data_IF_739894758233
#
_entry.id   IF_739894758233
#
_cell.length_a   1.000
_cell.length_b   1.000
_cell.length_c   1.000
_cell.angle_alpha   90.00
_cell.angle_beta   90.00
_cell.angle_gamma   90.00
#
_symmetry.space_group_name_H-M   'P 1'
#
loop_
_entity.id
_entity.type
_entity.pdbx_description
1 polymer ?
#
# COMPACT_ATOMS: atom_id res chain seq x y z
N UNK A 1 -21.66 -13.91 -11.12
CA UNK A 1 -20.77 -14.81 -11.99
C UNK A 1 -19.73 -14.16 -11.54
N UNK A 2 -18.69 -15.04 -10.88
CA UNK A 2 -17.23 -14.29 -10.92
C UNK A 2 -16.24 -15.04 -11.49
N UNK A 3 -15.91 -13.91 -12.88
CA UNK A 3 -15.35 -14.77 -14.46
C UNK A 3 -13.97 -14.90 -13.61
N UNK A 4 -12.91 -15.56 -13.96
CA UNK A 4 -11.97 -15.55 -14.17
C UNK A 4 -10.81 -15.90 -15.50
N UNK A 5 -10.40 -15.17 -16.08
CA UNK A 5 -9.66 -15.98 -17.61
C UNK A 5 -8.34 -16.55 -17.27
N UNK A 6 -8.66 -18.00 -17.48
CA UNK A 6 -7.21 -18.32 -17.26
C UNK A 6 -5.87 -18.95 -18.31
N UNK A 7 -6.71 -17.48 -18.87
CA UNK A 7 -4.84 -17.26 -19.51
C UNK A 7 -4.19 -15.90 -18.79
N UNK A 8 -3.83 -16.62 -18.38
CA UNK A 8 -2.41 -15.88 -17.57
C UNK A 8 -1.31 -15.24 -18.56
N UNK A 9 -1.54 -16.04 -19.97
CA UNK A 9 -0.24 -15.00 -21.29
C UNK A 9 -2.04 -14.37 -21.74
N UNK A 10 -1.96 -12.80 -21.77
CA UNK A 10 -2.34 -11.91 -22.64
C UNK A 10 -1.29 -12.56 -23.82
N UNK A 11 -1.12 -13.08 -25.00
CA UNK A 11 -0.27 -12.87 -25.90
C UNK A 11 0.59 -12.36 -26.35
N UNK A 12 1.65 -11.71 -26.06
CA UNK A 12 2.31 -10.49 -26.68
C UNK A 12 2.33 -10.51 -28.04
N UNK A 13 1.42 -11.80 -28.32
CA UNK A 13 1.60 -11.62 -29.72
C UNK A 13 -0.23 -11.98 -30.48
N UNK A 14 -0.66 -11.23 -31.57
CA UNK A 14 -2.23 -12.19 -31.92
C UNK A 14 -1.96 -13.67 -31.64
N UNK A 15 -3.27 -13.96 -30.81
CA UNK A 15 -3.67 -15.43 -30.70
C UNK A 15 -3.80 -15.97 -32.60
N UNK A 16 -3.05 -16.79 -32.68
CA UNK A 16 -3.17 -17.56 -33.88
C UNK A 16 -4.88 -18.14 -34.23
N UNK A 17 -5.12 -18.54 -35.26
CA UNK A 17 -6.47 -19.03 -35.26
C UNK A 17 -7.13 -20.29 -34.85
N UNK A 18 -6.31 -20.86 -34.13
CA UNK A 18 -6.19 -22.29 -33.68
C UNK A 18 -6.13 -22.20 -31.91
N UNK A 19 -5.48 -21.54 -31.48
CA UNK A 19 -5.29 -20.98 -29.98
C UNK A 19 -6.42 -21.30 -29.31
N UNK A 20 -6.77 -22.22 -28.66
CA UNK A 20 -7.99 -22.36 -27.62
C UNK A 20 -8.42 -21.43 -26.33
N UNK A 21 -9.16 -20.80 -25.93
CA UNK A 21 -8.80 -20.07 -24.98
C UNK A 21 -9.74 -20.47 -23.87
N UNK A 22 -8.96 -21.37 -22.46
CA UNK A 22 -9.91 -21.91 -21.57
C UNK A 22 -9.83 -20.64 -20.41
N UNK A 23 -11.41 -20.90 -20.08
CA UNK A 23 -11.46 -19.82 -19.25
C UNK A 23 -12.58 -21.04 -17.61
N UNK A 24 -11.99 -20.39 -16.39
CA UNK A 24 -12.80 -20.91 -15.19
C UNK A 24 -13.38 -19.86 -14.77
N UNK A 25 -14.53 -20.20 -14.07
CA UNK A 25 -15.66 -19.40 -13.07
C UNK A 25 -16.29 -19.98 -12.39
N UNK A 26 -17.24 -19.31 -11.17
CA UNK A 26 -17.51 -19.80 -10.43
C UNK A 26 -19.15 -19.37 -10.53
N UNK A 27 -19.75 -20.65 -10.51
CA UNK A 27 -21.28 -20.27 -10.97
C UNK A 27 -21.92 -20.48 -9.23
N UNK A 28 -23.02 -20.11 -9.05
CA UNK A 28 -23.80 -20.47 -8.00
C UNK A 28 -25.17 -20.86 -8.56
N UNK A 29 -26.08 -22.01 -8.09
CA UNK A 29 -27.18 -22.14 -8.56
C UNK A 29 -27.87 -22.56 -6.81
N UNK A 30 -29.22 -23.30 -7.26
CA UNK A 30 -29.53 -23.96 -6.06
C UNK A 30 -29.16 -24.62 -5.05
N UNK A 31 -27.97 -25.62 -5.54
CA UNK A 31 -27.98 -26.56 -4.81
C UNK A 31 -26.05 -26.49 -4.14
N UNK A 32 -25.71 -24.99 -5.13
CA UNK A 32 -24.80 -24.65 -3.87
C UNK A 32 -23.76 -23.49 -4.96
N UNK A 33 -22.24 -23.83 -5.02
CA UNK A 33 -21.72 -23.11 -5.64
C UNK A 33 -20.49 -23.93 -7.00
N UNK A 34 -19.76 -23.81 -7.77
CA UNK A 34 -19.76 -25.11 -8.46
C UNK A 34 -18.51 -24.01 -9.20
N UNK A 35 -17.29 -25.10 -9.46
CA UNK A 35 -15.89 -24.45 -10.45
C UNK A 35 -16.75 -25.29 -12.07
N UNK A 36 -16.67 -24.32 -13.01
CA UNK A 36 -16.66 -25.02 -14.61
C UNK A 36 -15.33 -24.00 -15.19
N UNK A 37 -15.09 -25.13 -16.32
CA UNK A 37 -14.15 -24.61 -16.77
C UNK A 37 -14.26 -25.14 -18.51
N UNK A 38 -14.58 -24.09 -19.07
CA UNK A 38 -14.49 -23.85 -20.51
C UNK A 38 -13.78 -23.51 -21.27
N UNK A 39 -13.74 -24.30 -22.83
CA UNK A 39 -12.68 -24.26 -23.80
C UNK A 39 -13.65 -23.07 -24.71
N UNK A 40 -13.04 -21.74 -24.92
CA UNK A 40 -14.23 -21.04 -26.09
C UNK A 40 -13.18 -21.40 -27.57
N UNK A 41 -14.35 -22.03 -28.26
CA UNK A 41 -13.63 -21.78 -29.68
C UNK A 41 -14.11 -20.94 -30.45
N UNK A 42 -12.87 -20.09 -30.79
CA UNK A 42 -13.19 -18.68 -31.54
C UNK A 42 -13.91 -19.45 -33.17
N UNK A 43 -13.57 -20.25 -33.40
CA UNK A 43 -13.73 -20.92 -35.13
C UNK A 43 -15.72 -20.92 -34.99
N UNK A 44 -15.85 -21.93 -33.53
CA UNK A 44 -16.91 -22.17 -33.64
C UNK A 44 -18.61 -21.44 -33.19
N UNK A 45 -17.71 -20.22 -32.21
CA UNK A 45 -18.08 -19.20 -31.38
C UNK A 45 -18.87 -19.98 -30.20
N UNK A 46 -18.55 -21.04 -29.86
CA UNK A 46 -19.23 -21.69 -28.52
C UNK A 46 -17.84 -22.07 -27.64
N UNK A 47 -18.74 -22.02 -26.11
CA UNK A 47 -18.43 -22.20 -25.08
C UNK A 47 -18.46 -23.75 -24.37
N UNK A 48 -17.41 -24.78 -24.93
CA UNK A 48 -17.39 -26.39 -24.76
C UNK A 48 -16.80 -26.76 -23.24
N UNK A 49 -17.55 -26.99 -22.95
CA UNK A 49 -17.31 -27.58 -21.29
C UNK A 49 -16.35 -28.61 -21.21
N UNK A 50 -14.89 -28.14 -20.64
CA UNK A 50 -14.16 -28.89 -20.29
C UNK A 50 -14.15 -30.00 -19.05
N UNK A 51 -14.54 -28.80 -17.99
CA UNK A 51 -14.24 -30.58 -16.82
C UNK A 51 -15.71 -29.10 -16.09
N UNK A 52 -16.23 -29.86 -15.14
CA UNK A 52 -17.17 -29.63 -13.86
C UNK A 52 -17.05 -29.87 -12.69
N UNK A 53 -16.64 -29.37 -11.73
CA UNK A 53 -16.07 -29.69 -10.21
C UNK A 53 -17.85 -28.89 -9.36
N UNK A 54 -18.82 -29.87 -9.19
CA UNK A 54 -19.41 -29.72 -9.04
C UNK A 54 -19.57 -29.51 -6.93
N UNK A 55 -20.20 -28.86 -6.28
CA UNK A 55 -20.29 -28.60 -5.10
C UNK A 55 -18.58 -27.67 -4.36
N UNK A 56 -18.19 -26.82 -4.88
CA UNK A 56 -17.23 -26.33 -4.17
C UNK A 56 -17.67 -25.75 -2.89
N UNK A 57 -16.74 -24.93 -2.00
CA UNK A 57 -17.22 -24.23 -1.00
C UNK A 57 -18.24 -23.09 -1.12
N UNK A 58 -19.20 -23.14 -0.46
CA UNK A 58 -20.53 -22.27 -0.36
C UNK A 58 -19.99 -20.91 -0.60
N UNK A 59 -18.56 -19.90 -0.08
CA UNK A 59 -18.21 -18.97 0.44
C UNK A 59 -16.89 -19.13 -0.57
N UNK A 60 -16.60 -19.26 -1.38
CA UNK A 60 -15.57 -19.39 -2.61
C UNK A 60 -15.84 -17.90 -3.51
N UNK A 61 -14.92 -17.09 -3.66
CA UNK A 61 -15.14 -15.60 -4.43
C UNK A 61 -14.28 -15.69 -4.82
N UNK A 62 -12.74 -16.60 -4.96
CA UNK A 62 -11.57 -16.14 -6.22
C UNK A 62 -11.42 -17.02 -6.99
N UNK A 63 -11.03 -16.67 -8.02
CA UNK A 63 -10.44 -17.91 -8.96
C UNK A 63 -9.12 -17.26 -9.32
N UNK A 64 -8.32 -18.03 -8.77
CA UNK A 64 -6.54 -17.26 -9.05
C UNK A 64 -6.34 -18.65 -10.59
N UNK A 65 -5.90 -17.97 -11.41
CA UNK A 65 -5.23 -19.03 -12.34
C UNK A 65 -3.94 -18.54 -12.05
N UNK A 66 -3.15 -20.38 -12.43
CA UNK A 66 -1.96 -21.07 -11.94
C UNK A 66 -1.01 -20.72 -13.45
N UNK A 67 0.12 -20.32 -13.89
CA UNK A 67 0.14 -19.95 -14.66
C UNK A 67 1.36 -21.39 -15.37
N UNK A 68 1.60 -21.24 -16.45
CA UNK A 68 2.64 -22.57 -16.91
C UNK A 68 4.37 -22.52 -16.23
N UNK A 69 4.84 -23.49 -15.73
CA UNK A 69 4.49 -24.61 -16.07
C UNK A 69 3.66 -25.61 -15.59
N UNK A 70 3.44 -25.66 -14.12
CA UNK A 70 2.16 -25.98 -13.05
C UNK A 70 0.82 -26.42 -13.93
N UNK A 71 0.18 -24.89 -14.65
CA UNK A 71 -1.09 -24.83 -14.82
C UNK A 71 -2.29 -24.75 -13.73
N UNK A 72 -3.42 -24.75 -13.78
CA UNK A 72 -4.21 -25.19 -13.43
C UNK A 72 -5.27 -23.90 -12.93
N UNK A 73 -5.59 -23.79 -11.49
CA UNK A 73 -6.65 -23.06 -11.19
C UNK A 73 -6.60 -23.35 -9.30
N UNK A 74 -6.47 -22.26 -8.63
CA UNK A 74 -6.79 -21.87 -7.35
C UNK A 74 -8.19 -20.94 -7.04
N UNK A 75 -8.72 -21.89 -6.16
CA UNK A 75 -10.35 -21.65 -5.35
C UNK A 75 -10.39 -21.03 -4.24
N UNK A 76 -10.12 -20.19 -3.36
CA UNK A 76 -10.17 -18.94 -2.62
C UNK A 76 -11.69 -18.82 -2.45
N UNK A 77 -11.82 -19.60 -1.26
CA UNK A 77 -13.46 -19.47 0.14
C UNK A 77 -12.81 -19.15 1.30
N UNK A 78 -13.30 -18.99 2.50
CA UNK A 78 -13.38 -18.44 3.26
C UNK A 78 -12.82 -19.48 4.45
N UNK A 79 -12.99 -20.76 4.43
CA UNK A 79 -12.46 -21.91 5.65
C UNK A 79 -11.32 -22.68 4.32
N UNK A 80 -11.87 -22.59 3.07
CA UNK A 80 -10.49 -23.82 2.52
C UNK A 80 -10.35 -23.23 1.45
N UNK A 81 -8.72 -23.42 0.64
CA UNK A 81 -8.38 -23.21 -0.58
C UNK A 81 -8.13 -24.63 -1.45
N UNK A 82 -8.59 -24.49 -2.32
CA UNK A 82 -8.80 -25.59 -3.53
C UNK A 82 -7.77 -25.14 -4.78
N UNK A 83 -6.78 -26.40 -4.91
CA UNK A 83 -6.20 -26.49 -6.57
C UNK A 83 -6.39 -27.32 -6.74
N UNK A 84 -6.96 -27.41 -8.24
CA UNK A 84 -7.48 -27.81 -9.41
C UNK A 84 -6.58 -27.89 -10.34
N UNK A 85 -5.65 -28.79 -10.59
CA UNK A 85 -4.94 -28.77 -11.69
C UNK A 85 -5.01 -29.75 -12.95
N UNK A 86 -4.02 -29.76 -14.03
CA UNK A 86 -4.09 -30.54 -15.14
C UNK A 86 -4.48 -32.17 -14.37
N UNK A 87 -5.17 -32.98 -15.02
CA UNK A 87 -5.16 -34.11 -15.01
C UNK A 87 -6.06 -34.43 -13.60
N UNK A 88 -7.17 -34.03 -13.44
CA UNK A 88 -7.86 -34.40 -12.49
C UNK A 88 -7.21 -34.05 -11.01
N UNK A 89 -6.16 -33.65 -10.69
CA UNK A 89 -5.26 -33.15 -9.67
C UNK A 89 -6.15 -31.97 -8.79
N UNK A 90 -6.49 -32.80 -7.19
CA UNK A 90 -7.12 -31.95 -6.21
C UNK A 90 -6.84 -31.90 -5.35
N UNK A 91 -6.27 -30.87 -4.83
CA UNK A 91 -5.79 -30.37 -3.37
C UNK A 91 -6.90 -29.53 -2.57
N UNK A 92 -7.11 -29.61 -1.27
CA UNK A 92 -8.24 -28.97 -0.86
C UNK A 92 -6.99 -28.79 0.23
N UNK A 93 -6.59 -27.55 1.33
CA UNK A 93 -6.38 -27.12 2.07
C UNK A 93 -7.44 -26.54 3.31
N UNK A 94 -7.44 -26.96 4.86
CA UNK A 94 -8.42 -26.17 5.25
C UNK A 94 -7.51 -25.18 6.64
N UNK A 95 -6.41 -24.21 6.46
CA UNK A 95 -5.63 -24.03 7.11
C UNK A 95 -6.31 -22.92 8.66
N UNK A 96 -6.17 -23.53 10.27
CA UNK A 96 -6.61 -22.30 10.54
C UNK A 96 -6.80 -21.24 10.75
N UNK A 97 -5.40 -20.55 10.54
CA UNK A 97 -4.83 -19.26 9.61
C UNK A 97 -5.96 -18.25 9.10
N UNK A 98 -6.77 -18.84 8.76
CA UNK A 98 -7.42 -18.13 8.08
C UNK A 98 -8.77 -17.62 8.78
N UNK A 99 -8.97 -18.14 9.80
CA UNK A 99 -10.07 -17.64 10.88
C UNK A 99 -11.74 -17.22 10.13
N UNK A 100 -11.34 -17.74 9.31
CA UNK A 100 -13.08 -17.46 8.59
C UNK A 100 -12.52 -15.90 7.82
N UNK A 101 -11.45 -15.44 7.49
CA UNK A 101 -11.49 -13.83 6.71
C UNK A 101 -11.84 -13.97 5.80
N UNK A 102 -12.12 -13.19 4.81
CA UNK A 102 -12.90 -12.38 3.41
C UNK A 102 -11.84 -12.22 2.72
N UNK A 103 -11.38 -12.91 1.83
CA UNK A 103 -10.04 -12.44 0.82
C UNK A 103 -10.41 -11.75 -0.17
N UNK A 104 -9.90 -10.33 -0.12
CA UNK A 104 -9.72 -9.20 -0.70
C UNK A 104 -9.60 -9.66 -1.85
N UNK A 105 -8.30 -9.57 -1.99
CA UNK A 105 -7.69 -9.19 -3.46
C UNK A 105 -6.17 -10.39 -3.73
N UNK A 106 -5.78 -10.26 -4.52
CA UNK A 106 -4.51 -11.17 -4.10
C UNK A 106 -3.55 -10.59 -5.41
N UNK A 107 -2.48 -11.18 -5.60
CA UNK A 107 -0.79 -10.85 -6.66
C UNK A 107 -0.19 -12.16 -6.66
N UNK A 108 0.08 -12.41 -7.62
CA UNK A 108 0.99 -12.86 -8.11
C UNK A 108 2.43 -12.58 -7.79
N UNK A 109 3.15 -13.33 -7.11
CA UNK A 109 4.90 -12.70 -6.91
C UNK A 109 5.69 -13.27 -7.16
N UNK A 110 5.62 -14.03 -8.14
CA UNK A 110 6.40 -14.99 -8.94
C UNK A 110 5.68 -15.58 -10.00
N UNK A 111 6.79 -15.18 -11.42
CA UNK A 111 6.28 -15.33 -12.79
C UNK A 111 5.90 -17.03 -13.03
N UNK A 112 6.45 -17.94 -12.17
CA UNK A 112 6.46 -19.18 -11.88
C UNK A 112 5.28 -19.91 -11.40
N UNK A 113 4.36 -19.01 -10.87
CA UNK A 113 3.01 -19.29 -10.09
C UNK A 113 3.25 -20.25 -8.41
N UNK A 114 4.55 -19.98 -7.92
CA UNK A 114 4.73 -20.90 -6.89
C UNK A 114 4.10 -19.96 -5.67
N UNK A 115 4.18 -19.14 -5.64
CA UNK A 115 3.77 -17.86 -4.48
C UNK A 115 2.87 -17.12 -4.82
N UNK A 116 1.71 -16.84 -4.39
CA UNK A 116 0.62 -15.36 -4.03
C UNK A 116 0.54 -15.18 -3.19
N UNK A 117 0.66 -13.61 -3.33
CA UNK A 117 0.05 -12.81 -2.09
C UNK A 117 -1.34 -12.47 -1.75
N UNK A 118 -2.08 -12.78 -0.70
CA UNK A 118 -3.51 -12.68 -0.29
C UNK A 118 -3.74 -11.66 0.87
N UNK A 119 -4.51 -11.02 0.26
CA UNK A 119 -4.99 -10.02 1.57
C UNK A 119 -6.64 -9.93 1.67
N UNK A 120 -6.73 -10.22 2.76
CA UNK A 120 -8.39 -10.47 3.47
C UNK A 120 -9.05 -8.81 3.73
N UNK A 121 -10.59 -8.91 4.29
CA UNK A 121 -10.92 -7.36 5.09
C UNK A 121 -10.73 -7.33 6.14
N UNK A 122 -9.66 -7.72 6.69
CA UNK A 122 -9.25 -6.74 7.58
C UNK A 122 -7.86 -6.15 7.59
N UNK A 123 -7.74 -6.82 6.60
CA UNK A 123 -5.84 -6.19 6.46
C UNK A 123 -4.90 -6.67 6.73
N UNK A 124 -5.30 -8.05 7.17
CA UNK A 124 -3.83 -8.97 6.96
C UNK A 124 -3.49 -9.44 5.77
N UNK A 125 -2.47 -9.78 5.50
CA UNK A 125 -1.22 -10.10 4.52
C UNK A 125 -0.91 -11.78 4.45
N UNK A 126 -1.20 -12.37 3.89
CA UNK A 126 -1.02 -13.32 3.64
C UNK A 126 -0.08 -14.17 2.45
N UNK A 127 0.91 -15.27 2.54
CA UNK A 127 1.45 -15.97 1.06
C UNK A 127 0.79 -17.13 1.15
N UNK A 128 0.47 -17.32 0.58
CA UNK A 128 -0.08 -18.76 -0.38
C UNK A 128 1.41 -19.13 -1.09
N UNK A 129 1.84 -20.22 -0.59
CA UNK A 129 2.90 -20.61 -1.58
C UNK A 129 2.32 -22.61 -1.78
N UNK A 130 2.67 -22.66 -3.07
CA UNK A 130 2.15 -24.19 -4.11
C UNK A 130 3.84 -24.66 -3.83
N UNK A 131 3.92 -25.45 -3.02
CA UNK A 131 4.84 -26.35 -3.13
C UNK A 131 4.91 -27.34 -4.54
N UNK A 132 5.87 -27.30 -5.47
CA UNK A 132 5.84 -27.80 -6.52
C UNK A 132 6.96 -28.52 -6.47
N UNK A 133 7.14 -30.14 -7.25
CA UNK A 133 7.89 -31.17 -7.32
C UNK A 133 8.35 -31.17 -9.10
N UNK A 134 9.82 -30.16 -8.67
CA UNK A 134 10.03 -30.15 -9.93
C UNK A 134 11.18 -30.94 -10.25
N UNK A 135 11.13 -32.25 -9.87
CA UNK A 135 12.43 -32.65 -9.77
C UNK A 135 11.38 -33.82 -11.22
N UNK A 136 10.73 -33.88 -11.71
CA UNK A 136 9.58 -34.46 -12.64
C UNK A 136 9.80 -33.85 -14.19
N UNK A 137 9.98 -34.77 -14.96
CA UNK A 137 9.89 -33.78 -16.47
C UNK A 137 8.71 -33.22 -16.48
N UNK A 138 7.56 -33.24 -15.76
CA UNK A 138 6.58 -32.17 -15.86
C UNK A 138 6.12 -31.84 -14.55
N UNK A 139 5.88 -30.49 -14.00
CA UNK A 139 6.47 -30.14 -12.63
C UNK A 139 4.94 -29.95 -12.15
N UNK A 140 4.79 -30.92 -11.23
CA UNK A 140 3.34 -30.59 -10.39
C UNK A 140 3.05 -30.22 -9.09
N UNK A 141 1.82 -29.47 -8.86
CA UNK A 141 1.65 -29.31 -7.32
C UNK A 141 1.46 -30.98 -6.20
N UNK A 142 2.42 -30.74 -5.19
CA UNK A 142 1.75 -31.57 -4.14
C UNK A 142 1.22 -31.30 -3.12
N UNK A 143 1.37 -29.96 -2.55
CA UNK A 143 1.13 -29.43 -1.52
C UNK A 143 0.89 -27.96 -1.40
N UNK A 144 0.00 -27.25 -0.64
CA UNK A 144 -0.35 -25.62 -0.67
C UNK A 144 -0.35 -25.29 0.76
N UNK A 145 0.70 -24.48 1.13
CA UNK A 145 0.71 -23.78 2.04
C UNK A 145 0.24 -22.22 2.37
N UNK A 146 0.16 -21.76 3.06
CA UNK A 146 -0.57 -20.21 3.53
C UNK A 146 0.28 -19.98 5.15
N UNK A 147 0.75 -18.81 4.79
CA UNK A 147 1.36 -18.36 6.26
C UNK A 147 1.10 -16.70 6.34
N UNK A 148 0.74 -16.33 7.64
CA UNK A 148 0.48 -14.57 7.82
C UNK A 148 1.47 -13.79 8.01
N UNK A 149 1.67 -13.10 7.27
CA UNK A 149 2.96 -12.04 7.23
C UNK A 149 2.55 -10.90 8.00
N UNK A 150 1.55 -10.14 8.34
CA UNK A 150 1.41 -9.29 8.98
C UNK A 150 0.49 -8.76 8.74
N UNK A 151 -0.15 -7.24 9.04
CA UNK A 151 -1.47 -6.46 8.94
C UNK A 151 -0.55 -5.18 7.82
N UNK A 152 -1.57 -4.83 7.04
CA UNK A 152 -1.39 -3.48 6.49
C UNK A 152 -2.94 -2.69 6.46
N UNK A 153 -2.78 -1.97 5.65
CA UNK A 153 -4.03 -0.67 4.90
C UNK A 153 -5.05 -2.24 4.64
N UNK A 154 -6.35 -2.02 4.55
CA UNK A 154 -7.47 -2.88 4.33
C UNK A 154 -7.59 -2.98 2.65
N UNK A 155 -7.06 -3.87 1.69
CA UNK A 155 -6.46 -4.18 0.33
C UNK A 155 -7.53 -4.48 -0.31
N UNK A 156 -7.92 -3.16 -0.79
CA UNK A 156 -8.70 -3.30 -2.86
C UNK A 156 -8.16 -4.16 -3.83
N UNK A 157 -6.74 -3.65 -3.65
CA UNK A 157 -5.81 -4.29 -4.95
C UNK A 157 -4.42 -4.61 -4.01
N UNK A 158 -3.49 -5.38 -4.72
CA UNK A 158 -2.26 -5.71 -4.64
C UNK A 158 -1.49 -6.14 -5.84
N UNK A 159 -0.31 -5.39 -5.43
CA UNK A 159 0.33 -5.01 -6.55
C UNK A 159 2.34 -5.52 -6.60
N UNK A 160 1.97 -6.34 -6.65
CA UNK A 160 3.61 -6.72 -6.20
C UNK A 160 4.87 -6.07 -7.39
N UNK A 161 5.65 -5.62 -7.23
CA UNK A 161 6.69 -4.18 -7.86
C UNK A 161 8.15 -5.36 -8.40
N UNK A 162 8.83 -5.49 -7.20
CA UNK A 162 9.97 -6.02 -7.06
C UNK A 162 10.96 -6.17 -6.23
N UNK A 163 11.97 -6.82 -5.73
CA UNK A 163 12.78 -6.61 -4.26
C UNK A 163 11.99 -6.51 -3.35
N UNK A 164 10.61 -7.28 -2.81
CA UNK A 164 10.36 -7.95 -1.53
C UNK A 164 9.01 -6.06 -1.50
N UNK A 165 9.27 -5.50 -2.80
CA UNK A 165 8.48 -4.24 -2.53
C UNK A 165 7.15 -4.32 -3.33
N UNK A 166 5.67 -4.20 -2.52
CA UNK A 166 4.28 -4.47 -2.93
C UNK A 166 3.55 -3.38 -2.29
N UNK A 167 3.15 -2.88 -3.30
CA UNK A 167 1.93 -1.62 -3.64
C UNK A 167 0.62 -2.08 -2.85
N UNK A 168 -0.30 -1.63 -1.52
CA UNK A 168 -1.11 -1.80 -1.39
C UNK A 168 -2.36 -0.90 -1.72
N UNK A 169 -2.70 -1.14 -2.34
CA UNK A 169 -4.05 0.07 -3.07
C UNK A 169 -5.07 -0.20 -1.69
N UNK A 170 -5.67 0.61 -0.87
CA UNK A 170 -6.90 0.93 -0.18
C UNK A 170 -8.19 1.52 -0.40
N UNK A 171 -8.87 1.28 -0.64
CA UNK A 171 -10.51 1.92 -0.98
C UNK A 171 -10.50 2.86 0.26
N UNK A 172 -10.67 2.23 1.31
CA UNK A 172 -11.01 2.29 2.81
C UNK A 172 -10.06 2.92 3.87
N UNK A 173 -8.94 3.08 3.29
CA UNK A 173 -7.69 4.26 3.82
C UNK A 173 -6.68 4.14 2.91
N UNK A 174 -6.06 4.93 3.67
CA UNK A 174 -4.58 5.33 3.00
C UNK A 174 -3.88 4.34 2.16
N UNK A 175 -3.66 4.75 1.46
CA UNK A 175 -2.93 3.30 0.56
C UNK A 175 -0.91 3.10 0.95
N UNK A 176 -0.37 2.15 0.66
CA UNK A 176 0.80 1.84 0.76
C UNK A 176 1.69 1.41 0.47
N UNK A 177 2.64 1.28 0.45
CA UNK A 177 3.92 0.99 -0.23
C UNK A 177 4.58 0.44 1.18
N UNK A 178 4.70 -0.88 0.94
CA UNK A 178 5.25 -1.55 2.28
C UNK A 178 6.71 -2.54 1.45
N UNK A 179 7.48 -2.82 2.48
CA UNK A 179 8.58 -4.08 1.83
C UNK A 179 8.54 -5.33 2.95
N UNK A 180 8.33 -6.40 2.08
CA UNK A 180 8.39 -8.02 2.44
C UNK A 180 9.57 -8.53 3.13
N UNK A 181 9.45 -8.72 4.61
CA UNK A 181 11.01 -9.21 5.29
C UNK A 181 11.30 -10.33 5.19
N UNK A 182 12.31 -11.10 4.95
CA UNK A 182 12.59 -12.55 4.94
C UNK A 182 12.55 -13.15 7.04
N UNK A 183 12.98 -11.88 7.49
CA UNK A 183 12.97 -12.42 9.45
C UNK A 183 11.96 -11.45 9.21
N UNK A 184 11.12 -12.01 10.63
CA UNK A 184 9.90 -10.83 11.04
C UNK A 184 10.70 -9.76 12.10
N UNK A 185 9.41 -8.74 11.98
CA UNK A 185 10.12 -7.57 12.68
C UNK A 185 9.71 -7.98 14.27
N UNK A 186 11.35 -7.96 15.42
CA UNK A 186 11.01 -8.28 16.55
C UNK A 186 10.01 -8.14 17.47
N UNK A 187 9.48 -7.34 17.81
CA UNK A 187 8.64 -6.36 18.36
C UNK A 187 6.89 -6.66 18.17
N UNK A 188 6.88 -7.25 16.85
CA UNK A 188 5.22 -7.71 16.32
C UNK A 188 5.30 -9.07 15.66
N UNK A 189 6.21 -9.38 15.64
CA UNK A 189 6.30 -11.03 14.60
C UNK A 189 5.77 -10.77 13.13
N UNK A 190 6.21 -9.65 12.52
CA UNK A 190 5.12 -8.92 11.46
C UNK A 190 6.63 -9.75 10.39
N UNK A 191 6.33 -9.63 9.08
CA UNK A 191 7.41 -9.55 7.82
C UNK A 191 6.73 -8.35 7.13
N UNK A 192 6.29 -7.97 7.96
CA UNK A 192 5.85 -6.28 6.69
C UNK A 192 6.32 -5.40 7.55
N UNK A 193 6.70 -4.12 6.66
CA UNK A 193 7.70 -3.01 6.95
C UNK A 193 6.58 -2.19 5.93
N UNK A 194 6.36 -1.16 6.09
CA UNK A 194 5.76 0.23 5.76
C UNK A 194 6.75 1.34 5.54
N UNK A 195 7.47 0.84 4.28
CA UNK A 195 8.16 1.80 3.48
C UNK A 195 7.36 4.10 3.36
N UNK A 196 6.00 3.41 2.59
CA UNK A 196 5.25 4.73 2.18
C UNK A 196 3.59 4.56 2.62
N UNK A 197 3.39 6.02 2.99
CA UNK A 197 1.58 5.99 2.95
C UNK A 197 1.45 6.98 2.15
N UNK A 198 0.16 6.52 1.57
CA UNK A 198 -0.36 8.10 0.48
C UNK A 198 -2.05 7.76 0.68
N UNK A 199 -2.29 9.46 1.53
CA UNK A 199 -3.53 9.95 1.71
C UNK A 199 -4.60 9.77 0.73
N UNK A 200 -5.45 8.95 1.62
CA UNK A 200 -6.76 8.93 0.96
C UNK A 200 -7.96 9.40 1.70
N UNK A 201 -8.99 10.33 1.04
CA UNK A 201 -10.18 10.91 1.70
C UNK A 201 -11.25 9.60 1.74
N UNK A 202 -11.53 9.08 0.86
CA UNK A 202 -12.28 8.04 0.52
C UNK A 202 -12.76 6.71 1.67
N UNK A 203 -13.91 6.87 1.94
CA UNK A 203 -15.18 7.36 1.32
C UNK A 203 -15.24 8.18 2.48
N UNK A 204 -15.57 9.22 1.75
CA UNK A 204 -15.96 10.60 2.96
C UNK A 204 -17.50 10.46 3.13
N UNK A 205 -17.63 10.71 4.84
CA UNK A 205 -19.42 9.96 5.28
C UNK A 205 -19.96 11.35 5.40
N UNK A 206 -19.36 12.35 5.91
CA UNK A 206 -19.95 13.23 6.11
C UNK A 206 -18.85 14.43 6.06
N UNK A 207 -19.02 15.78 6.23
CA UNK A 207 -18.56 16.88 5.63
C UNK A 207 -18.50 18.03 7.01
N UNK A 208 -18.05 18.62 7.31
CA UNK A 208 -18.59 19.95 8.53
C UNK A 208 -17.14 20.96 7.79
N UNK A 209 -17.79 22.67 7.51
CA UNK A 209 -17.08 23.66 7.24
C UNK A 209 -16.80 24.43 8.62
N UNK A 210 -15.17 24.89 8.63
CA UNK A 210 -15.59 25.68 10.02
C UNK A 210 -14.01 26.17 9.80
N UNK A 211 -14.40 27.95 10.43
CA UNK A 211 -13.87 29.04 9.99
C UNK A 211 -12.25 29.06 11.35
N UNK A 212 -11.47 28.58 10.97
CA UNK A 212 -9.90 29.15 11.67
C UNK A 212 -8.97 29.94 11.24
N UNK A 213 -8.31 31.06 11.79
CA UNK A 213 -7.31 32.26 12.09
C UNK A 213 -8.03 32.58 10.53
N UNK A 214 -9.40 32.75 10.42
CA UNK A 214 -9.63 33.57 8.95
C UNK A 214 -9.95 33.01 7.91
N UNK A 215 -9.57 31.22 7.78
CA UNK A 215 -9.20 30.80 6.79
C UNK A 215 -10.67 29.34 6.78
N UNK A 216 -11.47 29.02 5.91
CA UNK A 216 -12.52 28.14 5.98
C UNK A 216 -11.49 26.69 5.67
N UNK A 217 -11.85 25.89 6.32
CA UNK A 217 -11.04 24.88 6.33
C UNK A 217 -12.44 23.67 6.23
N UNK A 218 -12.03 22.42 5.62
CA UNK A 218 -13.32 21.05 5.82
C UNK A 218 -12.63 20.08 6.37
N UNK A 219 -13.74 19.78 7.66
CA UNK A 219 -13.06 18.85 8.16
C UNK A 219 -14.15 17.54 7.75
N UNK A 220 -13.21 16.07 7.27
CA UNK A 220 -14.17 15.03 6.99
C UNK A 220 -14.19 13.81 7.65
N UNK A 221 -15.30 13.33 7.86
CA UNK A 221 -15.39 11.70 8.38
C UNK A 221 -15.03 10.80 7.38
N UNK A 222 -13.68 10.32 6.87
CA UNK A 222 -13.20 9.86 6.14
C UNK A 222 -13.04 8.03 6.36
N UNK A 223 -13.08 7.56 6.00
CA UNK A 223 -12.53 5.87 6.13
C UNK A 223 -13.47 4.68 6.58
N UNK A 224 -13.19 3.62 6.25
CA UNK A 224 -14.02 2.76 7.09
C UNK A 224 -12.93 1.89 7.93
N UNK A 225 -13.77 0.86 8.85
CA UNK A 225 -13.38 -0.22 9.81
C UNK A 225 -12.27 0.48 10.36
N UNK A 226 -11.32 -0.37 10.45
CA UNK A 226 -9.62 0.41 11.18
C UNK A 226 -9.32 1.37 10.81
N UNK A 227 -9.60 1.66 9.48
CA UNK A 227 -8.41 3.09 8.48
C UNK A 227 -10.00 4.28 8.53
N UNK A 228 -10.94 4.37 9.79
CA UNK A 228 -11.43 5.43 10.20
C UNK A 228 -10.96 6.74 10.52
N UNK A 229 -11.15 7.50 9.80
CA UNK A 229 -10.19 8.67 9.91
C UNK A 229 -10.98 10.46 9.99
N UNK A 230 -10.49 11.30 10.78
CA UNK A 230 -11.15 12.46 10.76
C UNK A 230 -9.73 13.12 9.49
N UNK A 231 -10.13 13.64 8.90
CA UNK A 231 -9.56 14.98 7.41
C UNK A 231 -9.51 15.97 7.77
N UNK A 232 -8.70 16.52 7.47
CA UNK A 232 -8.51 18.56 7.87
C UNK A 232 -8.15 18.73 6.29
N UNK A 233 -8.89 19.63 5.23
CA UNK A 233 -8.54 19.76 4.30
C UNK A 233 -8.91 21.48 4.28
N UNK A 234 -7.49 22.16 4.41
CA UNK A 234 -7.28 23.67 4.55
C UNK A 234 -6.26 23.78 3.02
N UNK A 235 -6.59 25.06 2.65
CA UNK A 235 -6.15 25.71 1.53
C UNK A 235 -4.51 26.19 1.95
N UNK A 236 -3.53 26.00 0.97
CA UNK A 236 -2.69 26.94 1.62
C UNK A 236 -1.16 25.54 2.23
N UNK A 237 -0.26 26.04 3.10
CA UNK A 237 0.98 25.45 2.73
C UNK A 237 0.92 25.37 5.01
N UNK A 238 0.77 24.32 5.69
CA UNK A 238 0.87 24.24 6.72
C UNK A 238 2.21 24.39 7.23
N UNK A 239 2.21 25.32 8.25
CA UNK A 239 3.54 25.30 9.20
C UNK A 239 3.31 24.68 10.30
N UNK A 240 4.46 24.16 10.45
CA UNK A 240 4.71 23.76 12.04
C UNK A 240 5.52 24.38 12.64
N UNK A 241 4.29 25.16 13.94
CA UNK A 241 5.19 25.70 14.31
C UNK A 241 5.96 25.29 15.73
N UNK A 242 7.47 25.06 15.66
CA UNK A 242 8.28 24.43 16.18
C UNK A 242 8.44 25.44 17.52
N UNK A 243 8.30 26.46 17.00
CA UNK A 243 8.83 27.75 18.58
C UNK A 243 7.95 29.13 18.18
N UNK A 244 7.56 29.70 19.18
CA UNK A 244 7.02 31.20 19.16
C UNK A 244 7.89 32.20 20.04
N UNK A 245 7.83 33.00 19.29
CA UNK A 245 8.26 34.08 20.85
C UNK A 245 8.10 35.42 19.98
N UNK A 246 7.28 36.22 21.20
CA UNK A 246 6.58 37.68 21.04
C UNK A 246 7.60 39.05 21.04
N UNK A 247 7.72 38.73 19.89
CA UNK A 247 8.73 40.27 19.56
C UNK A 247 7.99 41.13 18.62
N UNK A 248 7.69 42.36 19.46
CA UNK A 248 6.85 43.17 18.84
C UNK A 248 7.89 43.95 17.96
N UNK A 249 7.13 44.07 16.76
CA UNK A 249 7.58 45.43 15.56
C UNK A 249 9.06 45.10 14.89
N UNK A 250 8.89 43.76 14.49
CA UNK A 250 10.47 42.91 13.73
C UNK A 250 9.84 43.36 12.50
N UNK A 251 11.12 44.20 11.91
CA UNK A 251 11.12 44.55 10.68
C UNK A 251 11.84 43.75 9.50
N UNK A 252 12.96 42.45 10.12
CA UNK A 252 13.37 41.68 9.29
C UNK A 252 13.88 40.66 9.94
N UNK A 253 13.63 38.94 9.65
CA UNK A 253 14.54 37.87 10.36
C UNK A 253 15.21 37.33 9.39
N UNK A 254 17.14 36.54 10.12
CA UNK A 254 18.05 36.80 9.18
C UNK A 254 18.54 36.06 9.94
N UNK A 255 18.84 34.71 8.78
CA UNK A 255 19.61 33.56 9.70
C UNK A 255 21.28 33.36 9.58
N UNK A 256 22.25 33.27 10.22
CA UNK A 256 23.19 33.41 10.45
C UNK A 256 24.02 32.38 11.01
N UNK A 257 25.03 31.74 9.89
CA UNK A 257 26.28 30.78 10.74
C UNK A 257 27.34 30.77 10.88
N UNK A 258 28.37 30.18 12.08
CA UNK A 258 29.08 30.90 12.66
C UNK A 258 29.82 29.75 13.31
N UNK A 259 30.80 29.15 12.66
CA UNK A 259 31.79 27.85 12.88
C UNK A 259 30.99 26.83 13.23
N UNK A 260 29.74 26.92 12.48
CA UNK A 260 28.86 25.89 12.39
C UNK A 260 28.62 24.85 11.07
N UNK A 261 27.97 23.69 10.78
CA UNK A 261 27.41 23.15 9.60
C UNK A 261 26.16 23.89 9.12
N UNK A 262 25.34 24.28 10.64
CA UNK A 262 23.86 24.45 10.20
C UNK A 262 23.73 25.81 10.93
N UNK A 263 23.12 26.70 10.23
CA UNK A 263 22.34 27.98 10.61
C UNK A 263 22.25 28.01 12.60
N UNK A 264 23.07 29.04 13.05
CA UNK A 264 22.97 28.72 14.55
C UNK A 264 22.80 29.93 15.26
N UNK A 265 22.54 31.21 14.14
CA UNK A 265 22.06 32.51 15.01
C UNK A 265 21.45 33.05 13.97
N UNK A 266 20.28 33.18 15.14
CA UNK A 266 18.82 34.29 14.37
C UNK A 266 19.12 36.01 14.36
N UNK A 267 19.25 36.93 13.31
CA UNK A 267 19.19 38.09 13.95
C UNK A 267 17.67 38.31 13.24
N UNK A 268 17.44 39.43 14.62
CA UNK A 268 16.00 40.34 14.63
C UNK A 268 16.00 41.21 14.25
N UNK A 269 15.61 42.30 13.15
CA UNK A 269 15.95 43.82 13.30
C UNK A 269 14.40 44.55 13.81
N UNK A 270 14.52 45.40 14.41
CA UNK A 270 13.19 45.98 15.12
C UNK A 270 13.65 47.50 14.61
N UNK A 271 12.61 48.23 14.64
CA UNK A 271 12.65 49.92 14.90
C UNK A 271 13.74 50.69 15.12
N UNK A 272 14.54 50.40 16.61
CA UNK A 272 15.15 51.02 17.46
C UNK A 272 16.68 50.19 17.42
N UNK A 273 16.45 48.69 17.17
CA UNK A 273 17.85 48.31 17.69
C UNK A 273 17.92 47.03 16.49
N UNK A 274 18.68 45.60 16.91
CA UNK A 274 18.63 44.48 16.09
C UNK A 274 18.73 43.70 17.48
N UNK A 275 18.14 42.76 17.62
CA UNK A 275 18.41 41.27 18.27
C UNK A 275 19.45 40.22 17.79
N UNK A 276 20.15 39.58 18.28
CA UNK A 276 20.98 38.05 18.22
C UNK A 276 20.60 37.44 18.65
N UNK A 277 20.00 36.77 18.49
CA UNK A 277 19.69 34.92 18.78
C UNK A 277 20.76 33.75 19.21
N UNK A 278 21.12 33.09 19.58
CA UNK A 278 22.08 32.16 19.63
C UNK A 278 20.72 31.14 19.39
N UNK A 279 21.05 29.94 18.34
CA UNK A 279 20.44 28.65 18.81
C UNK A 279 21.36 27.92 19.38
N UNK A 280 20.86 27.40 20.85
CA UNK A 280 21.68 26.46 21.67
C UNK A 280 20.28 25.12 21.58
N UNK A 281 20.49 24.33 20.56
CA UNK A 281 18.98 23.10 20.77
C UNK A 281 18.09 23.65 20.26
N UNK A 282 17.47 23.72 21.33
CA UNK A 282 15.57 23.90 21.32
C UNK A 282 15.87 25.60 22.33
N UNK A 283 17.13 25.68 22.68
CA UNK A 283 17.05 27.01 23.54
C UNK A 283 17.41 28.40 22.67
N UNK A 284 16.86 29.40 22.97
CA UNK A 284 17.11 30.66 22.29
C UNK A 284 17.67 31.65 23.26
N UNK A 285 19.18 32.14 23.02
CA UNK A 285 20.06 32.84 24.04
C UNK A 285 19.97 34.42 23.15
N UNK A 286 20.07 35.33 24.07
CA UNK A 286 20.17 36.92 23.57
C UNK A 286 21.52 36.90 23.53
N UNK A 287 22.42 37.00 22.18
CA UNK A 287 24.02 37.12 22.16
C UNK A 287 24.01 38.81 21.89
N UNK A 288 24.97 39.08 22.16
CA UNK A 288 26.23 40.21 21.32
C UNK A 288 27.11 39.65 20.48
N UNK A 289 27.07 39.84 19.31
CA UNK A 289 28.01 39.13 18.31
C UNK A 289 29.04 40.53 18.29
N UNK A 290 30.28 40.25 18.83
CA UNK A 290 31.61 41.09 18.37
C UNK A 290 31.94 41.46 17.34
N UNK A 291 31.28 42.68 16.95
CA UNK A 291 31.39 43.48 15.81
C UNK A 291 30.72 43.39 14.62
N UNK A 292 29.30 43.50 15.31
CA UNK A 292 27.93 43.69 15.23
C UNK A 292 27.66 45.18 15.59
N UNK A 293 27.27 46.57 15.17
CA UNK A 293 27.17 48.03 15.91
C UNK A 293 25.52 47.38 16.16
N UNK A 294 25.11 47.32 17.18
CA UNK A 294 23.22 47.19 17.17
C UNK A 294 23.17 48.72 17.57
N UNK A 295 22.89 49.31 16.01
CA UNK A 295 22.45 51.05 16.25
C UNK A 295 21.55 51.08 14.91
N UNK A 296 20.38 52.20 15.44
CA UNK A 296 19.09 52.46 15.39
C UNK A 296 18.50 52.29 13.69
N UNK A 297 18.99 52.26 12.99
CA UNK A 297 18.89 51.64 11.82
C UNK A 297 19.56 51.47 10.49
N UNK A 298 19.09 50.36 10.83
CA UNK A 298 19.29 49.42 9.85
C UNK A 298 18.41 49.47 8.60
N UNK A 299 18.31 50.90 7.58
CA UNK A 299 17.81 51.10 6.57
C UNK A 299 19.07 51.54 5.72
N UNK A 300 20.53 51.99 6.22
CA UNK A 300 21.74 52.45 5.00
C UNK A 300 22.66 51.49 5.80
N UNK A 301 22.77 50.34 5.25
CA UNK A 301 24.34 49.81 4.91
C UNK A 301 24.58 48.36 4.67
N UNK A 302 24.09 47.94 3.91
CA UNK A 302 25.15 47.16 3.63
C UNK A 302 26.25 46.82 3.53
N UNK A 303 27.11 46.25 5.00
CA UNK A 303 28.64 46.33 4.93
C UNK A 303 28.39 44.44 5.28
N UNK A 304 27.86 43.86 4.78
CA UNK A 304 28.19 42.51 5.35
C UNK A 304 29.85 42.11 5.57
N UNK A 305 30.27 42.48 6.19
CA UNK A 305 31.67 42.65 6.14
C UNK A 305 31.57 40.80 6.32
N UNK A 306 33.04 40.69 5.10
CA UNK A 306 32.89 39.39 5.10
C UNK A 306 34.02 38.57 5.58
N UNK A 307 33.36 37.97 6.75
CA UNK A 307 34.06 37.65 7.84
C UNK A 307 34.69 35.92 7.48
N UNK A 308 35.84 35.80 6.85
CA UNK A 308 36.31 34.62 6.42
C UNK A 308 36.42 33.71 7.33
#
# INVERSE_FOLDING_TARGET
MLLCCLKTQWPKTTPNLGDSIRLAYISQDSNGRHLKTVELSLADKELKTVSKQDNIETEARMVIPVPLPCGGVIVIGQETILYNGEDNVYLTISPNTMNKALFTCYAPVDTNGQRFLLADDHGVLYMLVLDVDVKGPNPCVKDLKIESLGETTIAECLVYLDNGVLFVGSRFGDSQLVRLTSQPHAENNSFVQILQTFTNLAPIRDIAVMECDGQNQIITCSGAFKEGSLRIIRNGIGIDEAASVDIPGVKGIFTLKINSKLDNYLIISLSSETHILAMNGEELEDTQLLGMRTFSDIFTQWYIFDVK
#
